data_IF_621585779267
#
_entry.id   IF_621585779267
#
_cell.length_a   1.000
_cell.length_b   1.000
_cell.length_c   1.000
_cell.angle_alpha   90.00
_cell.angle_beta   90.00
_cell.angle_gamma   90.00
#
_symmetry.space_group_name_H-M   'P 1'
#
loop_
_entity.id
_entity.type
_entity.pdbx_description
1 polymer ?
#
# COMPACT_ATOMS: atom_id res chain seq x y z
N UNK A 1 33.03 1.58 -7.98
CA UNK A 1 32.90 2.27 -6.79
C UNK A 1 31.28 2.58 -6.73
N UNK A 2 30.31 2.16 -6.36
CA UNK A 2 28.92 2.48 -6.37
C UNK A 2 28.88 4.07 -5.15
N UNK A 3 28.48 5.22 -6.10
CA UNK A 3 28.38 6.20 -4.96
C UNK A 3 27.11 5.68 -4.21
N UNK A 4 28.02 6.32 -2.76
CA UNK A 4 26.87 5.86 -1.58
C UNK A 4 26.32 7.52 -1.53
N UNK A 5 26.21 8.49 -2.51
CA UNK A 5 25.60 9.43 -1.59
C UNK A 5 24.90 9.96 -2.16
N UNK A 6 23.35 8.80 -2.53
CA UNK A 6 22.04 9.15 -3.01
C UNK A 6 21.57 8.16 -1.92
N UNK A 7 20.29 9.29 -1.23
CA UNK A 7 19.12 8.53 0.14
C UNK A 7 18.43 7.78 -0.38
N UNK A 8 18.43 7.08 0.43
CA UNK A 8 16.89 6.09 0.45
C UNK A 8 17.23 5.15 -0.16
N UNK A 9 18.28 4.55 -0.62
CA UNK A 9 18.68 3.55 -1.45
C UNK A 9 18.00 1.94 -0.91
N UNK A 10 17.68 1.08 -2.34
CA UNK A 10 17.26 -0.29 -1.60
C UNK A 10 18.02 -1.21 -2.72
N UNK A 11 19.24 -1.10 -2.73
CA UNK A 11 20.03 -2.11 -3.18
C UNK A 11 20.17 -3.36 -2.60
N UNK A 12 19.83 -4.40 -3.50
CA UNK A 12 20.14 -6.15 -3.05
C UNK A 12 18.53 -6.22 -1.86
N UNK A 13 17.74 -5.14 -2.19
CA UNK A 13 15.99 -5.52 -1.62
C UNK A 13 15.23 -5.98 -2.36
N UNK A 14 14.60 -7.04 -1.91
CA UNK A 14 13.31 -7.66 -2.58
C UNK A 14 12.00 -7.56 -2.25
N UNK A 15 11.28 -6.95 -2.78
CA UNK A 15 10.23 -5.80 -2.56
C UNK A 15 8.85 -6.62 -3.49
N UNK A 16 7.82 -6.82 -2.51
CA UNK A 16 6.53 -7.11 -3.02
C UNK A 16 5.36 -6.35 -2.95
N UNK A 17 4.98 -5.52 -4.06
CA UNK A 17 3.69 -4.67 -3.80
C UNK A 17 2.33 -5.42 -4.28
N UNK A 18 1.29 -5.46 -3.70
CA UNK A 18 0.11 -5.68 -3.78
C UNK A 18 -1.11 -4.83 -4.45
N UNK A 19 -1.63 -4.87 -5.51
CA UNK A 19 -2.13 -3.98 -5.96
C UNK A 19 -1.18 -3.32 -7.16
N UNK A 20 -0.35 -3.59 -7.58
CA UNK A 20 1.10 -2.98 -8.41
C UNK A 20 0.86 -2.83 -9.86
N UNK A 21 -0.21 -2.99 -10.41
CA UNK A 21 -0.62 -2.42 -11.74
C UNK A 21 -0.82 -1.60 -12.10
N UNK A 22 -1.80 -0.62 -11.05
CA UNK A 22 -2.21 0.69 -11.27
C UNK A 22 -1.78 1.61 -9.90
N UNK A 23 -2.12 3.22 -10.07
CA UNK A 23 -2.15 3.97 -8.85
C UNK A 23 -0.95 4.04 -7.96
N UNK A 24 -1.42 3.85 -6.87
CA UNK A 24 -0.23 4.15 -5.88
C UNK A 24 0.49 2.77 -6.34
N UNK A 25 0.13 1.62 -6.35
CA UNK A 25 0.86 0.54 -6.42
C UNK A 25 1.39 0.37 -7.15
N UNK A 26 1.47 0.79 -8.57
CA UNK A 26 2.53 1.22 -9.83
C UNK A 26 3.28 2.02 -9.56
N UNK A 27 2.93 3.79 -9.34
CA UNK A 27 4.43 4.58 -8.72
C UNK A 27 4.93 4.31 -7.37
N UNK A 28 4.21 3.10 -6.68
CA UNK A 28 5.57 2.35 -6.07
C UNK A 28 6.40 1.55 -6.29
N UNK A 29 5.67 0.74 -7.00
CA UNK A 29 6.91 -0.45 -7.63
C UNK A 29 7.66 0.26 -8.67
N UNK A 30 7.18 1.60 -9.53
CA UNK A 30 8.15 2.65 -10.18
C UNK A 30 9.56 2.93 -9.16
N UNK A 31 8.75 3.34 -8.04
CA UNK A 31 9.59 4.28 -7.42
C UNK A 31 10.87 3.40 -6.55
N UNK A 32 10.36 2.08 -6.34
CA UNK A 32 11.05 0.74 -5.38
C UNK A 32 11.96 0.60 -6.25
N UNK A 33 12.09 0.35 -7.64
CA UNK A 33 12.77 0.18 -8.81
C UNK A 33 14.11 0.88 -8.90
N UNK A 34 13.29 2.30 -9.12
CA UNK A 34 14.28 3.22 -9.43
C UNK A 34 15.56 3.55 -8.01
N UNK A 35 15.52 2.95 -6.86
CA UNK A 35 15.77 3.24 -5.98
C UNK A 35 16.85 1.92 -5.91
N UNK A 36 16.59 1.03 -6.68
CA UNK A 36 17.63 -0.24 -6.86
C UNK A 36 17.08 -1.54 -6.25
N UNK A 37 15.96 -1.36 -5.53
CA UNK A 37 14.83 -2.69 -5.58
C UNK A 37 14.72 -3.48 -6.31
N UNK A 38 14.55 -5.20 -6.32
CA UNK A 38 13.47 -6.04 -7.42
C UNK A 38 12.19 -6.03 -6.86
N UNK A 39 11.47 -6.10 -7.65
CA UNK A 39 9.78 -5.50 -7.13
C UNK A 39 9.21 -6.81 -7.96
N UNK A 40 8.30 -7.55 -7.10
CA UNK A 40 7.44 -8.03 -7.11
C UNK A 40 6.32 -7.40 -7.47
N UNK A 41 5.50 -7.14 -8.97
CA UNK A 41 4.68 -6.76 -9.03
C UNK A 41 3.39 -7.58 -9.04
N UNK A 42 2.78 -7.78 -8.13
CA UNK A 42 1.33 -8.39 -7.10
C UNK A 42 0.18 -7.98 -7.67
N UNK A 43 -0.57 -8.42 -8.77
CA UNK A 43 -1.87 -8.06 -9.28
C UNK A 43 -2.86 -8.98 -9.55
N UNK A 44 -4.30 -8.86 -9.55
CA UNK A 44 -5.29 -9.75 -9.76
C UNK A 44 -5.27 -9.60 -11.66
N UNK A 45 -4.73 -8.08 -11.85
CA UNK A 45 -4.89 -7.66 -13.51
C UNK A 45 -3.76 -8.13 -14.02
N UNK A 46 -2.64 -9.38 -14.09
CA UNK A 46 -1.74 -10.20 -14.36
C UNK A 46 -1.22 -9.42 -15.65
N UNK A 47 -1.81 -9.15 -16.63
CA UNK A 47 -1.19 -8.48 -18.23
C UNK A 47 -1.15 -7.36 -18.06
N UNK A 48 -1.62 -6.45 -17.08
CA UNK A 48 -1.40 -4.96 -17.01
C UNK A 48 0.12 -5.10 -15.92
N UNK A 49 0.29 -5.82 -14.66
CA UNK A 49 1.50 -6.43 -13.88
C UNK A 49 2.70 -6.58 -14.80
N UNK A 50 2.43 -7.73 -15.91
CA UNK A 50 3.50 -8.26 -16.38
C UNK A 50 4.00 -6.96 -18.08
N UNK A 51 2.87 -6.05 -17.99
CA UNK A 51 3.10 -4.66 -19.35
C UNK A 51 4.65 -4.09 -18.14
N UNK A 52 3.58 -3.74 -17.17
CA UNK A 52 4.68 -2.90 -16.28
C UNK A 52 5.94 -2.98 -16.21
N UNK A 53 6.13 -4.88 -15.28
CA UNK A 53 7.57 -5.17 -15.15
C UNK A 53 8.35 -5.31 -16.39
N UNK A 54 7.77 -5.54 -17.18
CA UNK A 54 8.61 -5.66 -18.67
C UNK A 54 9.46 -3.90 -18.71
N UNK A 55 8.68 -2.88 -18.57
CA UNK A 55 8.74 -1.37 -18.50
C UNK A 55 9.86 -1.42 -17.54
N UNK A 56 9.80 -1.71 -16.11
CA UNK A 56 11.22 -1.74 -15.51
C UNK A 56 11.89 -1.87 -15.44
N UNK A 57 12.41 -3.55 -15.70
CA UNK A 57 13.52 -4.18 -15.67
C UNK A 57 14.06 -4.76 -14.59
N UNK A 58 13.90 -4.37 -13.58
CA UNK A 58 14.15 -5.08 -12.20
C UNK A 58 13.14 -5.57 -11.44
N UNK A 59 12.09 -5.54 -12.14
CA UNK A 59 10.50 -6.35 -11.75
C UNK A 59 10.58 -7.20 -12.62
N UNK A 60 9.39 -8.39 -11.35
CA UNK A 60 8.82 -9.36 -11.93
C UNK A 60 7.32 -9.55 -11.63
N UNK A 61 6.00 -9.79 -12.82
CA UNK A 61 5.24 -9.68 -12.71
C UNK A 61 4.43 -11.05 -11.51
N UNK A 62 3.66 -10.44 -10.97
CA UNK A 62 3.13 -12.13 -9.75
C UNK A 62 1.47 -11.90 -9.86
N UNK A 63 1.24 -13.24 -10.09
CA UNK A 63 -0.39 -13.20 -10.45
C UNK A 63 -0.66 -13.64 -8.99
N UNK A 64 -2.05 -12.63 -8.45
CA UNK A 64 -2.22 -12.45 -6.68
C UNK A 64 -3.63 -11.84 -6.97
N UNK A 65 -4.79 -12.66 -6.38
CA UNK A 65 -5.41 -12.82 -6.01
C UNK A 65 -5.70 -12.28 -4.27
N UNK A 66 -5.46 -11.57 -3.34
CA UNK A 66 -5.21 -11.39 -2.15
C UNK A 66 -6.52 -11.88 -1.47
N UNK A 67 -7.90 -12.21 -2.16
CA UNK A 67 -8.47 -12.63 -1.05
C UNK A 67 -8.64 -14.23 -1.55
N UNK A 68 -7.92 -14.83 -2.37
CA UNK A 68 -8.13 -16.39 -2.78
C UNK A 68 -6.52 -17.11 -1.49
N UNK A 69 -7.18 -17.70 -0.53
CA UNK A 69 -5.68 -18.28 0.15
C UNK A 69 -4.89 -19.20 -1.17
N UNK A 70 -5.27 -19.92 -1.77
CA UNK A 70 -4.49 -20.67 -2.53
C UNK A 70 -3.76 -19.94 -3.60
N UNK A 71 -4.34 -18.48 -4.07
CA UNK A 71 -3.17 -17.53 -4.97
C UNK A 71 -2.67 -17.21 -4.17
N UNK A 72 -2.89 -17.02 -2.77
CA UNK A 72 -2.14 -16.49 -2.10
C UNK A 72 -0.47 -17.47 -1.27
N UNK A 73 -1.03 -18.47 -1.68
CA UNK A 73 0.11 -19.58 -1.19
C UNK A 73 0.62 -20.04 -2.47
N UNK A 74 0.16 -20.12 -3.38
CA UNK A 74 1.19 -20.33 -5.13
C UNK A 74 1.82 -18.97 -5.16
N UNK A 75 1.33 -17.94 -4.82
CA UNK A 75 2.29 -16.74 -4.98
C UNK A 75 3.65 -16.81 -4.00
N UNK A 76 2.87 -17.14 -2.61
CA UNK A 76 4.24 -17.24 -1.77
C UNK A 76 5.32 -18.11 -2.25
N UNK A 77 4.77 -19.37 -2.89
CA UNK A 77 5.76 -20.78 -3.11
C UNK A 77 7.09 -20.19 -4.37
N UNK A 78 6.88 -19.27 -5.34
CA UNK A 78 7.42 -18.44 -6.37
C UNK A 78 8.71 -17.89 -5.67
N UNK A 79 8.67 -16.85 -4.02
CA UNK A 79 9.44 -16.25 -3.63
C UNK A 79 10.27 -16.88 -3.16
N UNK A 80 11.65 -16.94 -2.94
CA UNK A 80 12.68 -17.71 -1.94
C UNK A 80 13.51 -16.38 -0.95
N UNK A 81 13.09 -14.99 -1.20
CA UNK A 81 13.20 -13.87 -0.46
C UNK A 81 12.57 -12.45 -0.33
N UNK A 82 12.14 -11.91 0.67
CA UNK A 82 11.46 -10.47 0.61
C UNK A 82 11.67 -10.38 2.03
N UNK A 83 12.07 -8.28 1.53
CA UNK A 83 12.69 -7.84 2.41
C UNK A 83 11.88 -6.58 2.82
N UNK A 84 11.00 -6.15 1.73
CA UNK A 84 9.90 -5.16 2.01
C UNK A 84 8.36 -5.63 1.41
N UNK A 85 7.35 -5.74 2.62
CA UNK A 85 5.61 -5.81 1.61
C UNK A 85 5.25 -4.60 2.16
N UNK A 86 4.60 -4.36 0.54
CA UNK A 86 3.57 -2.76 0.73
C UNK A 86 2.13 -4.24 0.53
N UNK A 87 1.40 -3.59 1.37
CA UNK A 87 -0.35 -3.84 1.06
C UNK A 87 -0.81 -2.79 0.85
N UNK A 88 -1.08 -3.02 -0.55
CA UNK A 88 -1.85 -1.37 -1.13
C UNK A 88 -2.86 -2.21 -2.16
N UNK A 89 -2.79 -3.09 -2.25
CA UNK A 89 -4.12 -3.45 -2.63
C UNK A 89 -5.44 -2.96 -1.58
N UNK A 90 -7.16 -2.85 -2.38
CA UNK A 90 -8.00 -2.12 -1.67
C UNK A 90 -9.15 -1.56 -2.27
N UNK A 91 -10.11 -1.53 -2.41
CA UNK A 91 -11.33 -1.20 -3.30
C UNK A 91 -12.18 -0.14 -1.94
N UNK A 92 -12.88 0.78 -2.74
CA UNK A 92 -13.86 1.64 -1.78
C UNK A 92 -15.40 0.92 -2.01
N UNK A 93 -15.79 1.78 -0.72
CA UNK A 93 -17.35 2.12 -0.84
C UNK A 93 -18.13 3.33 -0.43
N UNK A 94 -19.36 3.44 -1.03
CA UNK A 94 -20.01 4.91 -0.78
C UNK A 94 -21.40 4.37 -0.21
N UNK A 95 -21.39 4.51 1.54
CA UNK A 95 -22.49 3.97 2.20
C UNK A 95 -22.57 4.19 3.48
N UNK A 96 -23.53 5.07 4.15
CA UNK A 96 -23.98 5.11 5.53
C UNK A 96 -24.12 3.66 6.06
N UNK A 97 -24.13 3.78 7.16
CA UNK A 97 -24.77 2.49 8.28
C UNK A 97 -25.83 1.59 7.05
N UNK A 98 -26.81 3.15 7.29
CA UNK A 98 -28.61 2.38 6.94
C UNK A 98 -28.68 1.51 4.90
N UNK A 99 -27.08 2.49 4.37
CA UNK A 99 -27.12 2.30 2.84
C UNK A 99 -26.03 0.99 2.38
N UNK A 100 -25.57 0.86 3.61
CA UNK A 100 -24.22 -0.24 3.42
C UNK A 100 -25.32 -1.79 3.44
N UNK A 101 -25.13 -2.61 2.40
CA UNK A 101 -25.62 -4.14 2.52
C UNK A 101 -24.34 -4.86 3.07
N UNK A 102 -25.02 -5.94 3.85
CA UNK A 102 -24.49 -6.57 4.23
C UNK A 102 -23.20 -7.23 3.19
N UNK A 103 -23.39 -7.59 2.19
CA UNK A 103 -22.46 -8.25 0.92
C UNK A 103 -21.32 -7.00 0.85
N UNK A 104 -21.83 -5.76 0.77
CA UNK A 104 -20.98 -5.09 0.28
C UNK A 104 -19.93 -5.20 1.23
N UNK A 105 -20.09 -4.82 2.70
CA UNK A 105 -19.52 -4.46 3.67
C UNK A 105 -18.31 -5.85 3.97
N UNK A 106 -18.86 -7.26 4.27
CA UNK A 106 -18.47 -8.28 3.97
C UNK A 106 -17.32 -8.44 2.51
N UNK A 107 -17.64 -7.83 1.54
CA UNK A 107 -16.73 -7.74 0.34
C UNK A 107 -15.49 -7.02 0.78
N UNK A 108 -15.93 -5.54 1.12
CA UNK A 108 -15.04 -5.00 1.73
C UNK A 108 -13.48 -5.18 2.93
N UNK A 109 -14.55 -5.92 3.67
CA UNK A 109 -13.41 -6.08 4.93
C UNK A 109 -12.68 -7.21 4.42
N UNK A 110 -13.06 -7.84 3.27
CA UNK A 110 -12.53 -9.29 3.13
C UNK A 110 -11.50 -8.58 2.16
N UNK A 111 -11.22 -7.91 1.52
CA UNK A 111 -10.19 -7.10 0.51
C UNK A 111 -9.84 -6.25 1.38
N UNK A 112 -10.18 -5.13 2.05
CA UNK A 112 -9.36 -4.12 2.72
C UNK A 112 -8.69 -4.70 4.08
N UNK A 113 -8.94 -5.84 4.73
CA UNK A 113 -8.78 -6.57 6.15
C UNK A 113 -8.40 -7.48 5.58
N UNK A 114 -9.52 -8.72 5.73
CA UNK A 114 -8.68 -9.95 5.66
C UNK A 114 -7.31 -10.01 4.86
N UNK A 115 -7.42 -9.70 3.86
CA UNK A 115 -6.41 -9.79 2.37
C UNK A 115 -4.93 -9.17 3.22
N UNK A 116 -5.38 -8.23 3.98
CA UNK A 116 -3.87 -7.54 4.49
C UNK A 116 -3.06 -8.34 5.52
N UNK A 117 -4.07 -8.87 6.59
CA UNK A 117 -3.91 -10.33 7.28
C UNK A 117 -3.43 -11.72 6.38
N UNK A 118 -4.10 -11.96 5.93
CA UNK A 118 -3.34 -13.35 4.70
C UNK A 118 -2.58 -12.91 4.45
N UNK A 119 -2.29 -12.12 3.47
CA UNK A 119 -1.13 -11.57 2.51
C UNK A 119 0.35 -11.28 3.48
N UNK A 120 0.38 -10.81 4.73
CA UNK A 120 1.42 -10.67 5.59
C UNK A 120 1.99 -11.75 6.67
N UNK A 121 0.25 -12.98 6.78
CA UNK A 121 0.36 -14.25 7.08
C UNK A 121 1.31 -14.83 6.51
N UNK A 122 1.55 -15.17 5.28
CA UNK A 122 1.75 -16.04 4.43
C UNK A 122 3.65 -15.58 3.41
N UNK A 123 3.61 -14.55 3.87
CA UNK A 123 4.83 -13.52 3.53
C UNK A 123 6.00 -13.26 5.05
N UNK A 124 5.44 -13.36 6.20
CA UNK A 124 6.38 -12.77 7.19
C UNK A 124 7.64 -13.69 7.30
N UNK A 125 7.36 -14.95 6.95
CA UNK A 125 8.19 -16.09 7.20
C UNK A 125 9.79 -15.42 6.62
N UNK A 126 9.70 -15.40 5.33
CA UNK A 126 10.14 -14.58 4.73
C UNK A 126 11.03 -13.07 4.86
N UNK A 127 9.75 -12.12 5.45
CA UNK A 127 10.57 -11.21 6.33
C UNK A 127 10.95 -11.11 7.49
N UNK A 128 10.80 -12.22 8.06
CA UNK A 128 11.84 -12.23 9.28
C UNK A 128 13.17 -12.67 9.21
N UNK A 129 13.35 -13.72 7.68
CA UNK A 129 14.74 -14.04 7.35
C UNK A 129 15.27 -12.81 6.73
N UNK A 130 14.82 -11.67 6.38
CA UNK A 130 15.40 -10.55 5.82
C UNK A 130 16.86 -10.06 6.55
N UNK A 131 16.56 -10.08 7.91
CA UNK A 131 18.12 -10.02 8.87
C UNK A 131 19.20 -10.73 8.56
N UNK A 132 18.73 -11.66 8.52
CA UNK A 132 19.39 -12.76 8.26
C UNK A 132 20.09 -12.90 6.82
N UNK A 133 19.78 -12.06 6.08
CA UNK A 133 20.39 -12.26 4.62
C UNK A 133 21.60 -11.17 4.96
N UNK A 134 23.06 -11.87 4.32
CA UNK A 134 24.25 -11.05 4.53
C UNK A 134 24.43 -9.66 3.50
N UNK A 135 23.41 -9.42 2.92
CA UNK A 135 23.39 -8.71 1.73
C UNK A 135 22.61 -7.38 1.90
N UNK A 136 22.26 -7.32 2.88
CA UNK A 136 21.32 -6.64 3.52
C UNK A 136 21.69 -6.01 4.96
N UNK A 137 22.54 -6.38 5.07
CA UNK A 137 23.54 -5.35 6.19
C UNK A 137 23.03 -5.58 7.74
N UNK A 138 22.48 -6.77 7.97
CA UNK A 138 21.94 -6.64 9.48
C UNK A 138 20.44 -6.00 9.09
N UNK A 139 19.62 -5.23 8.39
CA UNK A 139 18.41 -4.38 8.13
C UNK A 139 17.13 -5.13 8.34
N UNK A 140 16.34 -4.85 8.80
CA UNK A 140 15.08 -5.64 9.31
C UNK A 140 14.17 -5.48 8.33
N UNK A 141 13.13 -6.66 7.93
CA UNK A 141 12.01 -6.86 7.15
C UNK A 141 11.50 -5.68 7.24
N UNK A 142 10.61 -5.08 6.52
CA UNK A 142 9.60 -3.61 6.56
C UNK A 142 8.41 -4.25 5.72
N UNK A 143 7.19 -4.07 6.31
CA UNK A 143 5.73 -3.66 5.74
C UNK A 143 5.29 -2.15 5.76
N UNK A 144 5.07 -1.85 4.58
CA UNK A 144 4.15 -0.51 4.72
C UNK A 144 2.67 -1.02 4.35
N UNK A 145 1.96 -0.62 5.34
CA UNK A 145 0.25 -0.33 4.97
C UNK A 145 -0.34 0.38 4.46
N UNK A 146 -0.84 0.54 3.07
CA UNK A 146 -1.38 1.54 2.76
C UNK A 146 -2.51 1.89 3.48
N UNK A 147 -3.19 2.23 3.65
CA UNK A 147 -4.35 2.32 4.46
C UNK A 147 -5.29 4.15 3.65
N UNK A 148 -5.29 5.12 5.17
CA UNK A 148 -6.29 6.38 4.12
C UNK A 148 -6.49 7.17 5.43
N UNK A 149 -6.63 8.61 5.25
CA UNK A 149 -7.16 9.04 6.12
C UNK A 149 -9.06 8.74 6.85
N UNK A 150 -9.52 7.87 5.98
CA UNK A 150 -10.34 7.60 6.35
C UNK A 150 -10.22 6.31 7.54
N UNK A 151 -9.35 5.87 7.98
CA UNK A 151 -8.84 5.27 9.02
C UNK A 151 -8.50 6.32 10.19
N UNK A 152 -8.30 7.03 10.39
CA UNK A 152 -8.18 8.06 10.94
C UNK A 152 -9.58 9.03 11.80
N UNK A 153 -9.94 9.89 10.76
CA UNK A 153 -11.44 10.54 10.84
C UNK A 153 -12.67 10.06 10.12
N UNK A 154 -13.78 10.38 10.51
CA UNK A 154 -14.58 10.08 10.13
C UNK A 154 -15.13 11.16 8.68
N UNK A 155 -15.49 9.97 7.63
CA UNK A 155 -16.29 10.79 6.23
C UNK A 155 -17.45 10.19 6.13
N UNK A 156 -18.53 11.36 5.91
CA UNK A 156 -19.60 11.06 4.83
C UNK A 156 -19.81 9.91 4.16
N UNK A 157 -20.87 9.25 4.66
CA UNK A 157 -20.93 8.34 3.75
C UNK A 157 -19.65 7.44 2.66
N UNK A 158 -19.53 6.62 4.18
CA UNK A 158 -17.83 6.24 4.16
C UNK A 158 -17.77 5.04 5.31
N UNK A 159 -18.91 4.31 5.51
CA UNK A 159 -19.27 3.70 7.21
C UNK A 159 -17.93 2.61 6.89
N UNK A 160 -18.35 1.54 5.81
CA UNK A 160 -17.50 0.06 5.89
C UNK A 160 -16.26 0.68 4.96
N UNK A 161 -15.99 1.57 4.36
CA UNK A 161 -14.46 1.95 4.10
C UNK A 161 -13.76 2.69 5.40
N UNK A 162 -13.76 3.66 5.99
CA UNK A 162 -13.33 4.02 7.29
C UNK A 162 -13.10 2.96 8.24
N UNK A 163 -14.02 1.66 8.44
CA UNK A 163 -13.98 1.12 9.34
C UNK A 163 -12.93 -0.33 9.43
N UNK A 164 -13.06 -0.59 7.64
CA UNK A 164 -11.49 -1.10 6.97
C UNK A 164 -9.99 -0.69 6.97
N UNK A 165 -10.12 0.21 6.68
CA UNK A 165 -8.92 1.30 6.86
C UNK A 165 -8.13 1.58 8.66
N UNK A 166 -9.66 1.97 9.42
CA UNK A 166 -9.44 1.68 10.79
C UNK A 166 -8.69 0.37 11.54
N UNK A 167 -9.31 -0.43 11.05
CA UNK A 167 -8.69 -2.39 11.06
C UNK A 167 -7.11 -2.27 10.67
N UNK A 168 -6.96 -1.28 9.55
CA UNK A 168 -5.63 -1.89 8.65
C UNK A 168 -4.51 -0.71 9.66
N UNK A 169 -4.98 0.36 10.25
CA UNK A 169 -4.26 0.96 11.21
C UNK A 169 -4.24 0.68 12.31
N UNK A 170 -4.86 -0.28 12.51
CA UNK A 170 -4.81 -1.06 14.40
C UNK A 170 -3.75 -2.37 14.00
N UNK A 171 -4.13 -2.85 13.23
CA UNK A 171 -3.34 -3.85 12.74
C UNK A 171 -1.81 -3.70 12.10
N UNK A 172 -1.43 -2.65 11.80
CA UNK A 172 -0.04 -1.70 12.19
C UNK A 172 0.70 -1.26 13.31
N UNK A 173 0.05 -0.95 14.18
CA UNK A 173 0.57 -0.87 15.42
C UNK A 173 0.62 -2.15 15.97
N UNK A 174 -0.63 -3.55 16.05
CA UNK A 174 0.03 -4.63 16.92
C UNK A 174 1.12 -5.12 15.84
N UNK A 175 1.55 -5.19 14.44
CA UNK A 175 2.58 -6.04 14.10
C UNK A 175 4.14 -5.57 14.52
N UNK A 176 3.68 -3.60 14.65
CA UNK A 176 5.01 -3.61 14.91
C UNK A 176 5.56 -3.74 16.72
N UNK A 177 4.08 -4.60 17.68
CA UNK A 177 4.73 -4.68 18.95
C UNK A 177 5.24 -5.98 18.76
N UNK A 178 4.33 -6.59 18.20
CA UNK A 178 4.65 -8.17 17.98
C UNK A 178 5.97 -8.33 17.30
N UNK A 179 6.33 -7.66 16.67
CA UNK A 179 7.75 -8.17 15.97
C UNK A 179 8.93 -7.08 16.17
N UNK A 180 9.13 -6.47 17.46
CA UNK A 180 9.91 -5.53 17.50
C UNK A 180 11.08 -5.11 17.21
N UNK A 181 11.69 -6.16 16.90
CA UNK A 181 13.28 -6.58 16.52
C UNK A 181 13.92 -6.74 15.14
N UNK A 182 13.00 -7.52 14.39
CA UNK A 182 13.18 -7.94 13.60
C UNK A 182 12.39 -7.54 12.37
N UNK A 183 10.82 -6.25 12.64
CA UNK A 183 10.37 -6.15 11.58
C UNK A 183 10.09 -4.24 11.86
N UNK A 184 9.80 -3.69 11.02
CA UNK A 184 9.79 -2.57 10.98
C UNK A 184 7.93 -2.47 10.14
N UNK A 185 6.85 -1.92 11.00
CA UNK A 185 5.55 -2.23 10.37
C UNK A 185 5.04 -0.20 10.45
N UNK A 186 5.48 0.38 9.23
CA UNK A 186 4.13 1.44 9.68
C UNK A 186 3.10 1.44 8.30
N UNK A 187 2.04 2.02 8.80
CA UNK A 187 1.19 2.82 7.48
C UNK A 187 0.93 4.26 6.95
N UNK A 188 0.93 4.30 5.46
CA UNK A 188 0.44 5.48 5.37
C UNK A 188 -0.95 5.72 4.95
N UNK A 189 -0.89 7.19 5.77
CA UNK A 189 -3.00 7.06 5.43
C UNK A 189 -2.79 8.64 4.44
N UNK A 190 -3.11 8.29 3.53
CA UNK A 190 -3.07 9.26 2.09
C UNK A 190 -4.46 9.88 2.31
N UNK A 191 -4.53 11.28 1.89
CA UNK A 191 -5.78 12.15 1.21
C UNK A 191 -6.45 11.63 0.23
N UNK A 192 -6.82 12.61 -0.90
CA UNK A 192 -7.07 11.78 -2.46
C UNK A 192 -6.22 11.53 -2.88
N UNK A 193 -6.10 11.15 -3.71
CA UNK A 193 -4.78 11.08 -4.49
C UNK A 193 -5.17 10.63 -5.94
N UNK A 194 -4.85 11.21 -7.22
CA UNK A 194 -5.30 11.52 -8.33
C UNK A 194 -4.80 10.21 -8.91
N UNK A 195 -5.75 8.23 -8.96
CA UNK A 195 -5.87 7.42 -9.27
C UNK A 195 -7.05 6.96 -10.05
N UNK A 196 -6.73 6.05 -10.60
CA UNK A 196 -8.04 4.95 -11.48
C UNK A 196 -8.66 4.82 -10.47
N UNK A 197 -8.58 4.79 -9.28
CA UNK A 197 -9.30 4.39 -8.02
C UNK A 197 -10.42 5.59 -8.20
N UNK A 198 -9.52 6.26 -8.08
CA UNK A 198 -11.03 8.25 -8.01
C UNK A 198 -11.61 8.23 -9.03
N UNK A 199 -10.70 7.77 -10.40
CA UNK A 199 -11.62 8.33 -11.63
C UNK A 199 -12.83 6.67 -11.10
N UNK A 200 -12.54 6.08 -11.23
CA UNK A 200 -13.80 4.89 -11.02
C UNK A 200 -15.02 5.53 -10.27
N UNK A 201 -14.00 5.82 -9.06
CA UNK A 201 -15.49 6.58 -8.39
C UNK A 201 -16.30 7.03 -8.53
N UNK A 202 -15.58 8.72 -9.45
CA UNK A 202 -16.48 9.69 -10.29
C UNK A 202 -17.15 8.96 -11.06
N UNK A 203 -16.76 8.01 -12.11
CA UNK A 203 -17.79 7.35 -13.26
C UNK A 203 -19.00 6.34 -12.54
N UNK A 204 -18.80 5.94 -11.09
CA UNK A 204 -19.68 4.78 -10.60
C UNK A 204 -21.29 6.01 -10.25
N UNK A 205 -20.31 6.70 -9.15
CA UNK A 205 -21.59 7.84 -8.35
C UNK A 205 -21.31 9.05 -8.56
N UNK A 206 -20.51 9.86 -9.39
CA UNK A 206 -20.91 11.31 -9.61
C UNK A 206 -21.00 11.58 -11.38
N UNK A 207 -21.38 10.23 -12.32
CA UNK A 207 -21.07 10.62 -13.45
C UNK A 207 -21.49 11.66 -14.08
N UNK A 208 -22.32 12.67 -13.45
CA UNK A 208 -23.53 13.95 -14.50
C UNK A 208 -22.53 14.87 -13.69
N UNK A 209 -21.83 14.48 -12.29
CA UNK A 209 -21.18 15.82 -11.89
C UNK A 209 -19.89 15.94 -11.27
N UNK A 210 -19.09 15.22 -12.31
CA UNK A 210 -17.73 14.81 -11.82
C UNK A 210 -16.94 16.36 -11.82
N UNK A 211 -16.81 17.04 -12.42
CA UNK A 211 -15.47 18.09 -12.16
C UNK A 211 -16.04 18.83 -10.47
N UNK A 212 -17.72 19.03 -10.73
CA UNK A 212 -17.86 19.29 -9.25
C UNK A 212 -17.72 18.89 -8.29
N UNK A 213 -17.69 17.40 -8.44
CA UNK A 213 -17.19 16.77 -7.09
C UNK A 213 -15.72 16.56 -7.09
N UNK A 214 -14.87 16.73 -7.89
CA UNK A 214 -13.82 16.77 -8.42
C UNK A 214 -13.13 17.98 -6.88
N UNK A 215 -13.65 19.02 -7.44
CA UNK A 215 -13.66 20.12 -7.14
C UNK A 215 -13.53 20.38 -5.46
N UNK A 216 -14.80 19.52 -4.93
CA UNK A 216 -15.48 19.17 -3.72
C UNK A 216 -13.62 18.23 -2.71
N UNK A 217 -13.29 16.98 -3.75
CA UNK A 217 -12.12 16.49 -3.50
C UNK A 217 -11.38 16.90 -3.22
N UNK A 218 -11.12 18.30 -4.02
CA UNK A 218 -9.80 19.24 -3.85
C UNK A 218 -9.95 20.14 -2.71
N UNK A 219 -11.03 20.62 -2.13
CA UNK A 219 -11.43 21.91 -1.50
C UNK A 219 -11.25 21.01 -0.42
N UNK A 220 -11.34 19.51 0.22
CA UNK A 220 -11.37 18.79 1.32
C UNK A 220 -9.58 18.62 1.90
N UNK A 221 -8.40 19.07 1.36
CA UNK A 221 -7.32 19.07 1.06
C UNK A 221 -6.73 20.95 0.99
N UNK A 222 -6.08 21.04 2.46
CA UNK A 222 -5.86 23.04 2.34
C UNK A 222 -5.10 23.03 1.38
N UNK A 223 -3.88 22.44 0.88
CA UNK A 223 -3.03 22.49 -0.41
C UNK A 223 -4.06 22.81 -1.40
N UNK A 224 -4.92 22.51 -1.50
CA UNK A 224 -6.30 22.84 -2.96
C UNK A 224 -6.04 22.25 -3.71
N UNK A 225 -5.34 21.07 -3.99
CA UNK A 225 -4.71 19.96 -4.93
C UNK A 225 -5.55 18.55 -4.77
N UNK A 226 -5.38 17.59 -5.43
CA UNK A 226 -5.66 16.27 -4.98
C UNK A 226 -3.93 15.59 -5.33
N UNK A 227 -3.81 14.75 -4.38
CA UNK A 227 -2.07 14.24 -4.37
C UNK A 227 -1.95 13.28 -5.35
N UNK A 228 -0.43 13.00 -5.58
CA UNK A 228 -0.25 12.47 -6.86
C UNK A 228 0.53 11.32 -6.27
N UNK A 229 0.59 10.09 -6.79
CA UNK A 229 1.05 8.82 -6.70
C UNK A 229 2.10 8.73 -6.27
N UNK A 230 2.42 9.35 -6.93
CA UNK A 230 4.73 9.56 -6.85
C UNK A 230 4.79 9.74 -5.51
N UNK A 231 3.84 10.67 -5.00
CA UNK A 231 4.01 11.69 -3.57
C UNK A 231 3.65 10.46 -2.26
N UNK A 232 2.66 9.30 -2.44
CA UNK A 232 2.66 8.40 -1.73
C UNK A 232 3.64 7.62 -1.69
N UNK A 233 4.48 7.49 -3.07
CA UNK A 233 5.35 6.04 -3.25
C UNK A 233 7.12 6.65 -2.77
N UNK A 234 7.64 8.11 -2.64
CA UNK A 234 8.23 8.62 -2.43
C UNK A 234 8.05 8.10 -0.90
N UNK A 235 7.19 7.78 0.22
CA UNK A 235 7.24 7.84 1.42
C UNK A 235 7.09 6.52 1.74
N UNK A 236 6.85 5.62 0.77
CA UNK A 236 6.99 4.18 0.97
C UNK A 236 8.70 4.07 0.59
N UNK A 237 9.03 4.61 -0.30
CA UNK A 237 10.97 4.58 -0.33
C UNK A 237 11.50 4.71 0.73
N UNK A 238 10.86 5.77 1.16
CA UNK A 238 11.40 6.24 2.55
C UNK A 238 11.09 5.34 4.20
N UNK A 239 10.10 5.02 4.04
CA UNK A 239 9.86 3.92 5.26
C UNK A 239 10.59 2.36 4.96
N UNK A 240 11.16 2.02 3.43
CA UNK A 240 11.61 0.86 3.31
C UNK A 240 13.03 0.89 3.55
N UNK A 241 13.84 2.38 3.19
CA UNK A 241 15.24 2.55 3.66
C UNK A 241 15.32 2.52 4.88
N UNK A 242 16.83 2.30 5.09
CA UNK A 242 18.11 2.09 6.14
C UNK A 242 17.86 3.77 6.87
N UNK A 243 17.35 4.60 6.47
CA UNK A 243 17.34 5.90 7.19
C UNK A 243 15.95 5.75 7.74
N UNK A 244 14.95 4.76 7.61
CA UNK A 244 13.78 4.50 8.40
C UNK A 244 13.75 3.91 9.50
N UNK A 245 15.24 3.42 10.55
CA UNK A 245 15.31 2.13 10.50
C UNK A 245 15.01 2.42 12.45
N UNK A 246 14.91 3.40 12.74
CA UNK A 246 14.01 3.74 13.83
C UNK A 246 12.48 4.55 13.80
N UNK A 247 11.96 3.94 13.22
CA UNK A 247 10.58 4.29 12.69
C UNK A 247 9.67 2.83 12.75
N UNK A 248 8.71 2.38 13.74
CA UNK A 248 8.12 1.19 13.62
C UNK A 248 7.01 1.50 14.21
N UNK A 249 5.52 1.28 14.02
CA UNK A 249 4.02 1.54 14.37
C UNK A 249 3.65 2.81 14.39
N UNK A 250 3.89 3.43 13.58
CA UNK A 250 4.18 4.95 13.24
C UNK A 250 2.94 4.89 11.72
N UNK A 251 1.66 5.78 12.06
CA UNK A 251 0.89 6.03 11.14
C UNK A 251 0.78 7.77 10.71
N UNK A 252 1.31 8.07 9.48
CA UNK A 252 1.95 8.98 8.57
C UNK A 252 0.64 9.35 7.40
N UNK A 253 -0.01 10.64 7.58
CA UNK A 253 -0.84 11.29 7.11
C UNK A 253 0.45 11.84 5.94
N UNK A 254 -0.35 11.71 4.89
CA UNK A 254 -0.06 12.56 3.08
C UNK A 254 -1.45 12.62 2.66
N UNK A 255 -1.59 13.83 3.44
CA UNK A 255 -3.06 14.78 2.93
C UNK A 255 -3.46 15.65 2.30
N UNK A 256 -2.38 16.65 2.32
CA UNK A 256 -1.90 18.09 2.07
C UNK A 256 -3.26 18.52 2.82
N UNK A 257 -3.06 18.56 4.46
CA UNK A 257 -3.30 18.99 5.66
C UNK A 257 -4.78 18.56 5.85
N UNK A 258 -5.17 17.79 5.43
CA UNK A 258 -6.45 17.65 5.38
C UNK A 258 -7.22 16.99 6.84
N UNK A 259 -6.40 16.29 7.63
CA UNK A 259 -6.72 15.75 9.30
C UNK A 259 -5.81 17.07 10.10
N UNK A 260 -5.38 17.85 9.81
CA UNK A 260 -4.72 18.98 10.45
C UNK A 260 -6.11 20.37 10.40
N UNK A 261 -6.77 20.20 9.76
CA UNK A 261 -7.79 21.02 9.54
C UNK A 261 -9.37 21.06 10.44
#
# INVERSE_FOLDING_TARGET
MTDQSQPFRLENRHALVTGGASGIGEATAKELVRAGAFVWIADINHPAAGALAASLGSSQALPLDVTSPTSIAEAAAQLTRLDILVNNAGIGHVGSIETTEPEDFDRLLNVNVRAVYLVTRAFIPLLLASQQNPENNGATGTIVNIASVSGLVGIKQRFAYCTSKGAVVAMTRQLAVDYPKTLRVNAICPGTVETPFVEGYLEKFHKHNKEETRAELRARQPIGRLGQPHEIASMVRYLASDEAAFISGSIFTIDGGWTAA
#
